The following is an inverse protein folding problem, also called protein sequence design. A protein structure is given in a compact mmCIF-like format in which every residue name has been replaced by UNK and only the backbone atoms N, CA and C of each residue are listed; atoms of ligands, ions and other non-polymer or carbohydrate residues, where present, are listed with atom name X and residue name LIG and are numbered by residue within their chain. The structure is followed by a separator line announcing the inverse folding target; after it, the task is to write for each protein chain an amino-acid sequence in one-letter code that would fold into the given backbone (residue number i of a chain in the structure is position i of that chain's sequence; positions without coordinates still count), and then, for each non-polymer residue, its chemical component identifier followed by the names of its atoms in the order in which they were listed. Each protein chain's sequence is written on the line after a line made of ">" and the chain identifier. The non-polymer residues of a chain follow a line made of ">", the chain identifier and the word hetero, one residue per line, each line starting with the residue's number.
data_IF_335496390568
#
_entry.id   IF_335496390568
#
_cell.length_a   1.000
_cell.length_b   1.000
_cell.length_c   1.000
_cell.angle_alpha   90.00
_cell.angle_beta   90.00
_cell.angle_gamma   90.00
#
_symmetry.space_group_name_H-M   'P 1'
#
loop_
_entity.id
_entity.type
_entity.pdbx_description
1 polymer ?
#
# COMPACT_ATOMS: atom_id res chain seq x y z
N UNK A 1 15.93 -8.95 -3.56
CA UNK A 1 15.62 -9.27 -1.74
C UNK A 1 14.24 -8.85 -1.56
N UNK A 2 13.46 -9.91 -2.02
CA UNK A 2 12.19 -10.26 -1.20
C UNK A 2 11.38 -9.66 -0.05
N UNK A 3 12.11 -9.33 1.26
CA UNK A 3 11.76 -9.03 2.11
C UNK A 3 11.07 -7.38 2.25
N UNK A 4 11.73 -6.62 1.45
CA UNK A 4 11.13 -5.19 1.29
C UNK A 4 9.96 -5.43 0.11
N UNK A 5 9.95 -5.92 -0.07
CA UNK A 5 8.75 -5.96 -1.23
C UNK A 5 7.66 -6.74 -0.48
N UNK A 6 7.54 -7.74 0.72
CA UNK A 6 6.23 -7.73 1.65
C UNK A 6 6.29 -6.64 2.38
N UNK A 7 7.01 -6.21 2.92
CA UNK A 7 6.85 -5.03 3.57
C UNK A 7 6.02 -3.95 3.24
N UNK A 8 6.15 -3.62 1.94
CA UNK A 8 5.66 -2.64 1.31
C UNK A 8 4.00 -3.04 1.00
N UNK A 9 3.87 -4.39 0.73
CA UNK A 9 2.53 -4.77 0.98
C UNK A 9 1.79 -4.89 2.20
N UNK A 10 2.78 -4.76 3.29
CA UNK A 10 2.34 -4.73 4.54
C UNK A 10 1.52 -3.12 5.10
N UNK A 11 2.74 -2.31 4.77
CA UNK A 11 2.08 -0.89 4.63
C UNK A 11 1.04 -0.25 3.76
N UNK A 12 0.62 -0.79 2.56
CA UNK A 12 -0.43 -0.75 1.91
C UNK A 12 -1.80 -1.01 2.30
N UNK A 13 -1.61 -3.15 3.42
CA UNK A 13 -2.46 -3.09 3.59
C UNK A 13 -3.14 -1.95 4.90
N UNK A 14 -2.19 -1.59 5.90
CA UNK A 14 -2.44 -1.09 6.98
C UNK A 14 -2.93 0.47 6.43
N UNK A 15 -2.52 0.93 5.65
CA UNK A 15 -2.98 2.19 5.06
C UNK A 15 -4.29 1.86 4.42
N UNK A 16 -4.69 1.09 3.17
CA UNK A 16 -6.19 0.32 2.69
C UNK A 16 -6.91 0.44 4.65
N UNK A 17 -6.84 -0.56 5.71
CA UNK A 17 -7.09 -0.69 6.86
C UNK A 17 -7.26 0.81 7.96
N UNK A 18 -6.19 1.14 7.74
CA UNK A 18 -6.55 2.67 8.28
C UNK A 18 -7.69 3.97 7.34
N UNK A 19 -8.11 3.53 6.13
CA UNK A 19 -8.72 4.40 4.88
C UNK A 19 -10.16 3.58 5.48
N UNK A 20 -10.32 2.30 6.04
CA UNK A 20 -11.35 1.57 5.93
C UNK A 20 -12.08 2.20 7.65
N UNK A 21 -11.09 2.12 8.47
CA UNK A 21 -11.56 2.73 9.79
C UNK A 21 -11.96 4.08 10.00
N UNK A 22 -11.30 5.01 9.28
CA UNK A 22 -11.13 6.88 8.99
C UNK A 22 -12.96 6.48 8.22
N UNK A 23 -13.45 5.77 7.25
CA UNK A 23 -14.66 5.79 6.91
C UNK A 23 -15.46 5.47 7.92
N UNK A 24 -15.59 4.55 8.25
CA UNK A 24 -16.38 4.06 9.75
C UNK A 24 -16.64 5.18 11.14
N UNK A 25 -15.18 5.81 10.81
CA UNK A 25 -15.41 7.12 11.40
C UNK A 25 -16.24 8.71 11.20
N UNK A 26 -16.38 8.41 9.95
CA UNK A 26 -17.46 9.35 9.06
C UNK A 26 -16.46 10.71 8.80
N UNK A 27 -14.77 9.97 8.67
CA UNK A 27 -13.98 11.22 8.54
C UNK A 27 -13.15 10.85 7.22
N UNK A 28 -14.51 11.44 6.38
CA UNK A 28 -13.80 11.75 4.49
C UNK A 28 -12.96 12.11 4.21
N UNK A 29 -12.14 13.13 4.49
CA UNK A 29 -10.60 13.65 4.20
C UNK A 29 -10.17 12.94 5.20
N UNK A 30 -9.67 12.14 6.10
CA UNK A 30 -8.57 11.25 6.37
C UNK A 30 -9.52 9.72 5.89
N UNK A 31 -10.07 9.59 5.39
CA UNK A 31 -10.42 8.12 4.35
C UNK A 31 -9.77 8.38 3.25
N UNK A 32 -10.03 9.69 2.16
CA UNK A 32 -8.80 10.10 0.86
C UNK A 32 -7.73 9.98 1.20
N UNK A 33 -7.13 10.69 2.04
CA UNK A 33 -5.64 10.87 2.59
C UNK A 33 -5.13 9.41 2.53
N UNK A 34 -6.25 8.27 3.34
CA UNK A 34 -4.60 7.23 3.65
C UNK A 34 -5.74 5.75 2.57
N UNK A 35 -6.32 5.97 1.59
CA UNK A 35 -6.91 5.35 0.73
C UNK A 35 -5.24 5.88 -0.39
N UNK A 36 -5.90 7.27 -0.30
CA UNK A 36 -4.83 7.65 -1.50
C UNK A 36 -2.59 6.88 -1.21
N UNK A 37 -3.06 7.21 0.06
CA UNK A 37 -1.35 6.63 0.77
C UNK A 37 -1.19 5.36 -0.11
N UNK A 38 -2.55 4.52 0.36
CA UNK A 38 -2.72 2.82 -0.05
C UNK A 38 -2.14 2.25 -1.32
N UNK A 39 -3.02 3.54 -2.80
CA UNK A 39 -2.90 3.67 -3.64
C UNK A 39 -1.70 3.65 -4.10
N UNK A 40 -0.96 4.79 -3.89
CA UNK A 40 1.29 4.90 -3.75
C UNK A 40 1.54 3.53 -3.11
N UNK A 41 1.46 3.30 -2.34
CA UNK A 41 2.29 2.38 -1.44
C UNK A 41 1.93 0.95 -2.47
N UNK A 42 0.73 0.24 -2.65
CA UNK A 42 0.39 -0.67 -3.51
C UNK A 42 1.15 -0.52 -4.97
N UNK A 43 1.09 0.50 -5.33
CA UNK A 43 1.57 0.82 -6.86
C UNK A 43 3.31 0.57 -6.59
N UNK A 44 4.02 1.06 -5.75
CA UNK A 44 5.19 0.85 -5.31
C UNK A 44 5.82 -0.29 -5.06
N UNK A 45 5.08 -1.40 -4.56
CA UNK A 45 5.36 -2.69 -4.17
C UNK A 45 4.54 -3.21 -5.16
N UNK A 46 4.15 -3.16 -6.61
CA UNK A 46 3.77 -3.92 -7.62
C UNK A 46 5.25 -3.70 -8.60
N UNK A 47 5.57 -2.09 -8.53
CA UNK A 47 6.57 -1.92 -8.82
C UNK A 47 8.27 -2.44 -8.84
N UNK A 48 8.45 -2.60 -7.07
CA UNK A 48 9.48 -3.50 -6.96
C UNK A 48 9.22 -5.06 -6.84
N UNK A 49 7.99 -5.14 -7.17
CA UNK A 49 7.54 -6.86 -7.22
C UNK A 49 7.96 -7.18 -8.47
N UNK A 50 7.53 -6.65 -9.31
CA UNK A 50 8.32 -6.72 -10.77
C UNK A 50 9.37 -6.91 -11.41
N UNK A 51 10.11 -5.71 -10.99
CA UNK A 51 11.58 -5.67 -10.82
C UNK A 51 12.33 -6.23 -10.48
N UNK A 52 11.96 -7.10 -8.98
CA UNK A 52 12.62 -8.31 -8.55
C UNK A 52 12.64 -9.83 -9.67
N UNK A 53 11.75 -9.66 -9.95
CA UNK A 53 11.42 -10.75 -10.92
C UNK A 53 11.71 -10.68 -11.94
N UNK A 54 11.96 -9.52 -13.38
CA UNK A 54 12.59 -9.28 -13.98
C UNK A 54 14.39 -9.54 -13.49
N UNK A 55 15.12 -8.77 -12.58
CA UNK A 55 15.97 -9.38 -12.52
C UNK A 55 16.30 -10.47 -12.03
N UNK A 56 15.64 -11.51 -11.79
CA UNK A 56 15.95 -12.93 -11.58
C UNK A 56 16.02 -13.56 -12.61
N UNK A 57 15.70 -13.26 -14.38
CA UNK A 57 15.46 -13.69 -15.42
C UNK A 57 16.96 -13.80 -16.13
#
# INVERSE_FOLDING_TARGET
>A
MYMLVWIMFLVAGMALGGAWTAYKNDSKLWTIIAALVGVVATATALSWLVAEMGAAA
#
